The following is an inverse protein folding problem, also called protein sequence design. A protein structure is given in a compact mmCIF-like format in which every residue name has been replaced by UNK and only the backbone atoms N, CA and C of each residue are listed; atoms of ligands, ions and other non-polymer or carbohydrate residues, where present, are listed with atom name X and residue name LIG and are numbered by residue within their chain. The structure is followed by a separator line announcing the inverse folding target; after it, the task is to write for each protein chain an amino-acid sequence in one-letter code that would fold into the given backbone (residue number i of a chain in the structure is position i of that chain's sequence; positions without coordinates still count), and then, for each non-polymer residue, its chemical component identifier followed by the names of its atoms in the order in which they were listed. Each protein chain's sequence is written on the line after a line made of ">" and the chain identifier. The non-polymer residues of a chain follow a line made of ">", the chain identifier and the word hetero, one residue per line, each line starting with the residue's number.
data_IF_548102043344
#
_entry.id   IF_548102043344
#
_cell.length_a   1.000
_cell.length_b   1.000
_cell.length_c   1.000
_cell.angle_alpha   90.00
_cell.angle_beta   90.00
_cell.angle_gamma   90.00
#
_symmetry.space_group_name_H-M   'P 1'
#
loop_
_entity.id
_entity.type
_entity.pdbx_description
1 polymer ?
#
# COMPACT_ATOMS: atom_id res chain seq x y z
N UNK A 1 9.26 -8.04 25.78
CA UNK A 1 10.59 -8.84 26.06
C UNK A 1 10.41 -10.34 25.40
N UNK A 2 11.37 -10.37 23.86
CA UNK A 2 11.24 -11.40 23.44
C UNK A 2 11.54 -12.88 24.25
N UNK A 3 10.58 -13.53 23.51
CA UNK A 3 10.51 -15.09 24.59
C UNK A 3 10.19 -16.01 23.60
N UNK A 4 11.10 -17.33 23.76
CA UNK A 4 11.11 -18.27 23.03
C UNK A 4 10.00 -18.99 23.36
N UNK A 5 9.11 -19.56 22.54
CA UNK A 5 7.73 -20.05 22.46
C UNK A 5 7.41 -21.57 21.95
N UNK A 6 6.95 -22.64 21.82
CA UNK A 6 6.45 -23.82 21.19
C UNK A 6 6.48 -23.46 19.72
N UNK A 7 7.57 -24.36 19.25
CA UNK A 7 7.19 -24.72 18.02
C UNK A 7 6.03 -24.97 16.82
N UNK A 8 4.85 -25.76 17.33
CA UNK A 8 4.08 -26.04 16.57
C UNK A 8 2.99 -24.88 16.33
N UNK A 9 2.58 -23.80 18.22
CA UNK A 9 2.38 -22.69 18.15
C UNK A 9 2.75 -21.52 17.03
N UNK A 10 4.13 -21.74 16.74
CA UNK A 10 4.55 -20.70 16.16
C UNK A 10 4.73 -20.51 14.82
N UNK A 11 4.48 -21.98 14.73
CA UNK A 11 3.77 -22.65 12.87
C UNK A 11 2.64 -22.10 12.66
N UNK A 12 1.35 -22.63 13.68
CA UNK A 12 -0.06 -21.90 13.53
C UNK A 12 0.10 -20.29 12.65
N UNK A 13 0.59 -19.51 14.19
CA UNK A 13 0.61 -18.35 14.31
C UNK A 13 1.50 -17.80 13.20
N UNK A 14 2.20 -17.70 12.11
CA UNK A 14 3.06 -17.52 10.98
C UNK A 14 2.05 -17.60 9.79
N UNK A 15 1.17 -18.72 9.92
CA UNK A 15 -0.06 -18.66 8.83
C UNK A 15 -0.70 -17.35 8.77
N UNK A 16 -0.59 -16.44 9.88
CA UNK A 16 -0.43 -15.16 9.68
C UNK A 16 0.12 -13.77 9.27
N UNK A 17 0.20 -13.42 8.64
CA UNK A 17 1.61 -12.56 7.64
C UNK A 17 1.87 -11.74 9.50
N UNK A 18 2.96 -12.14 10.14
CA UNK A 18 3.20 -11.35 11.48
C UNK A 18 3.04 -11.60 12.52
N UNK A 19 2.11 -12.52 12.78
CA UNK A 19 1.52 -12.62 14.19
C UNK A 19 2.41 -14.07 14.60
N UNK A 20 2.98 -14.48 13.68
CA UNK A 20 4.49 -15.28 14.29
C UNK A 20 5.21 -14.83 15.29
N UNK A 21 5.73 -13.97 14.61
CA UNK A 21 6.63 -13.07 15.35
C UNK A 21 5.88 -12.41 16.72
N UNK A 22 5.01 -11.75 16.55
CA UNK A 22 4.40 -11.05 17.69
C UNK A 22 4.47 -12.14 18.62
N UNK A 23 3.94 -13.76 18.26
CA UNK A 23 3.55 -14.64 19.38
C UNK A 23 5.15 -14.75 20.00
N UNK A 24 6.61 -14.45 19.27
CA UNK A 24 7.71 -14.53 19.82
C UNK A 24 8.02 -13.91 20.63
N UNK A 25 7.16 -12.07 20.52
CA UNK A 25 7.19 -11.40 20.93
C UNK A 25 8.45 -10.30 20.18
N UNK A 26 8.49 -10.35 18.97
CA UNK A 26 8.88 -9.30 18.05
C UNK A 26 7.86 -8.41 18.06
N UNK A 27 7.15 -7.43 18.52
CA UNK A 27 6.26 -6.72 18.13
C UNK A 27 6.19 -5.45 16.95
N UNK A 28 7.06 -5.22 16.91
CA UNK A 28 7.74 -3.92 15.74
C UNK A 28 7.85 -4.77 14.39
N UNK A 29 8.23 -5.58 14.35
CA UNK A 29 8.65 -6.57 13.15
C UNK A 29 6.91 -7.37 13.05
N UNK A 30 6.72 -7.86 13.81
CA UNK A 30 5.54 -8.40 13.60
C UNK A 30 4.12 -7.51 13.27
N UNK A 31 4.22 -6.59 13.73
CA UNK A 31 2.92 -5.04 13.32
C UNK A 31 3.39 -4.87 11.65
N UNK A 32 4.60 -4.46 11.46
CA UNK A 32 4.99 -4.25 10.14
C UNK A 32 4.95 -5.20 9.08
N UNK A 33 5.02 -6.67 9.40
CA UNK A 33 4.74 -7.00 8.25
C UNK A 33 2.96 -7.49 8.18
N UNK A 34 2.23 -7.34 9.28
CA UNK A 34 0.91 -7.65 9.35
C UNK A 34 0.51 -6.01 8.22
N UNK A 35 0.74 -5.06 8.45
CA UNK A 35 0.97 -3.78 7.91
C UNK A 35 0.54 -3.93 6.49
N UNK A 36 2.20 -3.83 6.09
CA UNK A 36 2.21 -4.58 5.02
C UNK A 36 1.87 -5.62 3.91
N UNK A 37 1.44 -6.56 4.79
CA UNK A 37 0.37 -7.73 3.91
C UNK A 37 -1.17 -7.40 3.94
N UNK A 38 -1.92 -6.66 5.05
CA UNK A 38 -3.11 -6.09 5.06
C UNK A 38 -3.05 -4.45 3.97
N UNK A 39 -2.38 -4.16 4.11
CA UNK A 39 -2.53 -2.96 3.42
C UNK A 39 -2.29 -2.73 2.05
N UNK A 40 -1.43 -4.11 1.92
CA UNK A 40 -1.25 -4.79 0.51
C UNK A 40 -2.54 -4.99 -0.25
N UNK A 41 -3.11 -5.83 0.85
CA UNK A 41 -4.39 -6.62 0.22
C UNK A 41 -5.64 -5.22 0.17
N UNK A 42 -5.59 -4.44 1.22
CA UNK A 42 -6.92 -3.45 1.05
C UNK A 42 -6.10 -2.76 -0.08
N UNK A 43 -5.33 -2.27 -0.50
CA UNK A 43 -4.92 -1.12 -1.73
C UNK A 43 -5.16 -2.21 -3.24
N UNK A 44 -4.96 -3.80 -3.04
CA UNK A 44 -5.36 -4.44 -4.31
C UNK A 44 -6.96 -4.37 -4.60
N UNK A 45 -7.82 -4.89 -3.62
CA UNK A 45 -8.77 -4.40 -3.35
C UNK A 45 -9.40 -3.42 -4.05
N UNK A 46 -9.48 -2.09 -2.93
CA UNK A 46 -9.95 -0.87 -3.13
C UNK A 46 -9.32 -0.40 -4.73
N UNK A 47 -8.59 -0.11 -5.19
CA UNK A 47 -7.79 -0.35 -6.05
C UNK A 47 -7.98 -1.02 -7.29
N UNK A 48 -8.57 -2.17 -7.43
CA UNK A 48 -9.10 -3.15 -7.86
C UNK A 48 -7.50 -3.31 -8.70
N UNK A 49 -6.42 -3.34 -8.16
CA UNK A 49 -4.98 -3.76 -8.86
C UNK A 49 -4.65 -5.22 -8.91
N UNK A 50 -5.30 -5.96 -9.93
CA UNK A 50 -4.90 -7.77 -9.47
C UNK A 50 -3.30 -8.04 -9.56
N UNK A 51 -2.99 -7.12 -10.10
CA UNK A 51 -1.40 -7.24 -9.96
C UNK A 51 -0.43 -7.40 -8.65
N UNK A 52 -1.06 -6.59 -7.78
CA UNK A 52 -0.22 -6.72 -6.17
C UNK A 52 -1.07 -8.23 -5.49
N UNK A 53 -2.01 -9.13 -6.07
CA UNK A 53 -2.28 -10.26 -5.58
C UNK A 53 -1.16 -11.03 -5.79
N UNK A 54 0.00 -11.13 -6.59
CA UNK A 54 1.39 -11.45 -7.19
C UNK A 54 2.20 -11.58 -5.30
N UNK A 55 2.20 -10.20 -4.91
CA UNK A 55 2.74 -9.81 -3.55
C UNK A 55 2.31 -11.08 -2.43
N UNK A 56 0.95 -11.33 -2.45
CA UNK A 56 0.79 -11.94 -1.02
C UNK A 56 0.82 -13.29 -0.84
N UNK A 57 1.63 -14.13 -1.75
CA UNK A 57 1.88 -15.47 -1.51
C UNK A 57 3.66 -15.35 -0.88
N UNK A 58 4.31 -14.15 -1.71
CA UNK A 58 5.61 -13.97 -1.40
C UNK A 58 6.05 -13.34 0.57
N UNK A 59 4.58 -12.16 0.61
CA UNK A 59 4.95 -12.01 2.23
C UNK A 59 4.62 -13.27 3.12
N UNK A 60 3.90 -13.65 2.52
CA UNK A 60 3.38 -14.77 3.48
C UNK A 60 4.29 -16.09 3.49
N UNK A 61 4.81 -15.99 2.47
CA UNK A 61 5.95 -16.95 2.52
C UNK A 61 7.36 -16.67 3.01
N UNK A 62 7.67 -15.07 3.17
CA UNK A 62 8.85 -14.56 4.01
C UNK A 62 8.22 -14.41 4.96
N UNK A 63 6.96 -13.77 5.86
CA UNK A 63 6.52 -14.20 7.17
C UNK A 63 6.93 -15.52 7.98
N UNK A 64 6.02 -16.50 7.21
CA UNK A 64 5.76 -17.65 6.97
C UNK A 64 7.82 -18.98 7.55
N UNK A 65 8.22 -18.72 7.02
CA UNK A 65 9.65 -18.95 6.92
C UNK A 65 10.78 -18.00 8.31
N UNK A 66 10.43 -16.72 7.95
CA UNK A 66 11.21 -16.03 8.76
C UNK A 66 10.98 -16.15 10.78
N UNK A 67 9.36 -16.39 10.71
CA UNK A 67 9.34 -16.60 12.12
C UNK A 67 9.41 -17.79 12.76
N UNK A 68 9.34 -19.00 11.48
CA UNK A 68 9.91 -20.42 11.82
C UNK A 68 11.67 -20.07 12.16
N UNK A 69 12.26 -19.45 11.13
CA UNK A 69 13.75 -20.08 11.64
C UNK A 69 14.51 -18.93 12.84
N UNK A 70 13.91 -17.98 13.12
CA UNK A 70 13.75 -17.36 14.49
C UNK A 70 13.77 -17.87 15.78
N UNK A 71 12.42 -18.88 15.53
CA UNK A 71 12.02 -19.87 16.44
C UNK A 71 13.30 -21.09 16.56
N UNK A 72 13.92 -21.43 15.77
CA UNK A 72 14.39 -22.47 15.19
C UNK A 72 16.28 -22.22 15.69
N UNK A 73 16.94 -20.80 15.66
CA UNK A 73 18.05 -20.42 16.57
C UNK A 73 17.89 -21.16 17.83
N UNK A 74 19.53 -20.61 17.95
CA UNK A 74 20.16 -21.07 19.41
C UNK A 74 19.40 -20.12 20.67
N UNK A 75 19.27 -20.28 21.50
CA UNK A 75 19.07 -19.75 22.67
C UNK A 75 19.47 -18.16 22.45
N UNK A 76 21.18 -18.60 22.76
CA UNK A 76 21.92 -17.63 22.43
C UNK A 76 21.61 -16.42 21.47
N UNK A 77 21.73 -16.91 20.32
CA UNK A 77 21.21 -15.90 19.14
C UNK A 77 19.53 -15.67 19.42
N UNK A 78 19.18 -16.20 19.23
CA UNK A 78 17.57 -16.12 19.77
C UNK A 78 17.10 -14.67 20.57
N UNK A 79 17.46 -14.65 21.78
CA UNK A 79 17.93 -13.93 22.62
C UNK A 79 18.85 -12.33 22.20
N UNK A 80 19.92 -12.77 21.53
CA UNK A 80 20.51 -11.47 20.63
C UNK A 80 19.97 -10.88 19.78
N UNK A 81 18.33 -11.38 19.42
CA UNK A 81 17.86 -11.00 18.31
C UNK A 81 17.21 -9.18 19.07
N UNK A 82 17.38 -8.42 18.37
CA UNK A 82 16.46 -7.20 18.42
C UNK A 82 15.06 -6.95 17.92
N UNK A 83 13.94 -6.31 18.47
CA UNK A 83 12.84 -5.97 18.12
C UNK A 83 12.68 -4.80 16.91
N UNK A 84 12.71 -5.06 16.17
CA UNK A 84 12.98 -3.11 15.10
C UNK A 84 11.94 -3.51 14.45
N UNK A 85 11.52 -2.50 13.89
CA UNK A 85 10.58 -2.53 12.21
C UNK A 85 11.43 -2.90 11.18
N UNK A 86 10.31 -3.71 10.18
CA UNK A 86 10.79 -4.44 9.29
C UNK A 86 11.73 -3.44 7.92
N UNK A 87 11.25 -2.12 7.97
CA UNK A 87 12.59 -1.00 7.17
C UNK A 87 13.27 -0.66 8.01
N UNK A 88 13.61 -0.88 9.26
CA UNK A 88 14.44 -0.29 10.24
C UNK A 88 13.61 1.16 10.53
N UNK A 89 12.54 1.68 9.81
CA UNK A 89 12.10 2.62 10.20
C UNK A 89 12.21 3.75 11.61
N UNK A 90 12.74 4.36 11.66
CA UNK A 90 12.61 5.27 12.66
C UNK A 90 11.57 6.31 12.55
N UNK A 91 10.93 6.23 13.99
CA UNK A 91 9.31 6.17 13.95
C UNK A 91 9.47 7.96 14.13
N UNK A 92 10.78 8.13 14.28
CA UNK A 92 10.83 9.93 14.61
C UNK A 92 10.98 10.47 13.06
N UNK A 93 11.81 9.92 12.34
CA UNK A 93 11.88 9.75 10.85
C UNK A 93 10.65 10.17 9.66
N UNK A 94 9.85 8.86 9.92
CA UNK A 94 8.40 8.81 10.02
C UNK A 94 7.39 9.42 10.35
N UNK A 95 7.65 10.16 11.62
CA UNK A 95 6.48 11.61 11.87
C UNK A 95 6.94 13.02 11.27
N UNK A 96 8.50 12.92 11.01
CA UNK A 96 8.71 14.47 10.04
C UNK A 96 8.32 14.36 8.91
N UNK A 97 8.56 13.01 8.32
CA UNK A 97 7.87 12.77 6.88
C UNK A 97 6.48 12.88 6.53
N UNK A 98 5.92 12.50 7.72
CA UNK A 98 3.72 12.63 7.96
C UNK A 98 3.53 13.87 8.19
N UNK A 99 4.07 14.85 9.02
CA UNK A 99 3.90 16.33 9.54
C UNK A 99 4.39 17.09 8.21
N UNK A 100 5.55 16.89 7.89
CA UNK A 100 5.85 17.83 6.47
C UNK A 100 4.89 17.79 4.73
N UNK A 101 5.30 16.40 3.97
CA UNK A 101 4.41 16.63 2.96
C UNK A 101 3.35 15.71 2.89
N UNK A 102 3.48 14.47 3.69
CA UNK A 102 2.19 13.83 3.53
C UNK A 102 0.98 14.10 4.28
N UNK A 103 0.70 14.94 5.20
CA UNK A 103 -0.37 15.07 5.58
C UNK A 103 -1.70 15.90 4.55
N UNK A 104 -0.83 17.00 3.46
CA UNK A 104 -1.87 16.93 2.25
C UNK A 104 -2.16 16.01 1.60
N UNK A 105 -1.64 14.67 1.33
CA UNK A 105 -1.81 13.29 0.33
C UNK A 105 -2.99 12.45 1.44
N UNK A 106 -2.80 12.44 2.71
CA UNK A 106 -3.25 11.41 3.40
C UNK A 106 -4.74 12.22 3.53
N UNK A 107 -4.96 13.67 3.75
CA UNK A 107 -6.20 14.33 3.82
C UNK A 107 -6.80 14.02 2.47
N UNK A 108 -6.18 14.30 1.27
CA UNK A 108 -6.80 14.27 -0.03
C UNK A 108 -7.06 12.69 -0.17
N UNK A 109 -6.68 11.37 0.52
CA UNK A 109 -7.14 10.35 0.23
C UNK A 109 -8.22 9.88 0.95
N UNK A 110 -8.28 9.94 1.99
CA UNK A 110 -9.70 10.42 3.15
C UNK A 110 -10.78 11.37 2.43
N UNK A 111 -10.56 12.29 2.19
CA UNK A 111 -11.43 13.20 1.31
C UNK A 111 -12.14 12.20 -0.11
N UNK A 112 -10.78 11.55 -0.96
CA UNK A 112 -11.58 10.88 -2.03
C UNK A 112 -12.36 10.17 -1.28
N UNK A 113 -11.83 9.16 -0.83
CA UNK A 113 -12.80 7.88 0.08
C UNK A 113 -13.55 8.53 0.69
N UNK A 114 -14.34 9.55 1.45
CA UNK A 114 -15.01 10.15 1.89
C UNK A 114 -16.44 10.65 1.05
N UNK A 115 -15.74 10.86 0.13
CA UNK A 115 -17.10 11.82 -1.41
C UNK A 115 -17.04 10.22 -1.51
N UNK A 116 -16.56 9.45 -1.99
CA UNK A 116 -16.71 7.96 -2.66
C UNK A 116 -18.09 7.18 -2.13
N UNK A 117 -17.94 7.10 -0.42
CA UNK A 117 -18.85 6.83 0.39
C UNK A 117 -20.07 7.27 0.36
N UNK A 118 -20.27 8.37 0.70
CA UNK A 118 -21.32 9.67 0.06
C UNK A 118 -22.40 9.66 -0.74
N UNK A 119 -21.46 9.69 -1.89
CA UNK A 119 -21.95 9.15 -3.29
C UNK A 119 -22.51 8.21 -3.47
N UNK A 120 -21.99 7.08 -2.84
CA UNK A 120 -22.34 5.49 -2.74
C UNK A 120 -23.77 5.45 -2.14
N UNK A 121 -23.57 5.74 -0.66
CA UNK A 121 -25.06 5.97 -0.10
C UNK A 121 -25.88 7.15 -0.48
N UNK A 122 -25.94 8.08 -0.99
CA UNK A 122 -26.36 8.87 -1.79
C UNK A 122 -27.12 8.13 -3.10
N UNK A 123 -26.43 8.04 -3.71
CA UNK A 123 -27.19 6.79 -4.77
C UNK A 123 -28.26 5.76 -4.20
N UNK A 124 -27.77 4.82 -3.15
CA UNK A 124 -28.43 3.87 -2.96
C UNK A 124 -29.62 4.40 -2.02
N UNK A 125 -29.84 5.81 -1.65
CA UNK A 125 -30.69 6.33 -0.88
C UNK A 125 -31.97 6.92 -2.01
N UNK A 126 -31.57 7.64 -2.72
CA UNK A 126 -32.39 8.02 -3.67
C UNK A 126 -32.98 7.46 -5.61
N UNK A 127 -31.72 6.77 -5.89
CA UNK A 127 -32.25 5.82 -6.67
C UNK A 127 -33.46 4.94 -6.89
N UNK A 128 -34.02 4.62 -5.79
CA UNK A 128 -35.20 3.55 -5.68
C UNK A 128 -36.45 5.00 -5.60
N UNK A 129 -36.61 6.04 -5.18
CA UNK A 129 -37.39 6.94 -5.62
C UNK A 129 -37.80 7.63 -6.96
N UNK A 130 -36.58 7.28 -7.67
CA UNK A 130 -36.58 8.03 -8.90
C UNK A 130 -37.62 7.10 -10.06
N UNK A 131 -37.90 7.85 -11.00
CA UNK A 131 -39.21 7.20 -12.84
C UNK A 131 -37.70 6.23 -12.90
N UNK A 132 -38.64 5.09 -13.07
CA UNK A 132 -37.86 3.78 -14.29
C UNK A 132 -36.94 4.29 -15.15
N UNK A 133 -37.09 5.11 -15.85
CA UNK A 133 -36.72 5.63 -17.37
C UNK A 133 -35.42 6.31 -16.32
N UNK A 134 -35.54 7.13 -15.94
CA UNK A 134 -34.28 7.89 -15.31
C UNK A 134 -33.20 7.08 -14.32
N UNK A 135 -33.80 6.18 -13.58
CA UNK A 135 -33.03 5.14 -13.05
C UNK A 135 -31.85 4.57 -14.00
N UNK A 136 -32.94 3.92 -14.62
CA UNK A 136 -31.98 2.96 -15.79
C UNK A 136 -30.71 3.90 -16.51
N UNK A 137 -31.20 4.96 -16.51
CA UNK A 137 -29.56 5.56 -17.70
C UNK A 137 -28.91 6.08 -16.43
N UNK A 138 -28.82 6.71 -15.13
CA UNK A 138 -28.21 6.76 -14.13
C UNK A 138 -27.54 5.46 -13.32
N UNK A 139 -28.43 3.92 -13.33
CA UNK A 139 -27.15 3.06 -13.19
C UNK A 139 -26.61 2.39 -14.27
N UNK A 140 -26.62 2.74 -15.41
CA UNK A 140 -26.09 1.99 -16.29
C UNK A 140 -24.72 2.82 -16.77
N UNK A 141 -25.26 4.12 -16.93
CA UNK A 141 -23.88 5.40 -17.28
C UNK A 141 -22.90 5.68 -16.18
N UNK A 142 -23.25 6.44 -15.48
CA UNK A 142 -22.99 7.36 -14.27
C UNK A 142 -22.47 6.95 -13.08
N UNK A 143 -22.98 5.55 -12.50
CA UNK A 143 -22.34 4.90 -11.65
C UNK A 143 -21.04 4.20 -11.31
N UNK A 144 -20.90 3.02 -13.12
CA UNK A 144 -19.60 2.56 -12.76
C UNK A 144 -18.34 3.70 -12.94
N UNK A 145 -18.68 5.01 -13.09
CA UNK A 145 -17.48 6.31 -13.28
C UNK A 145 -17.59 6.58 -11.79
N UNK A 146 -18.45 6.53 -11.38
CA UNK A 146 -18.13 7.56 -9.90
C UNK A 146 -17.94 6.06 -9.02
N UNK A 147 -17.99 4.89 -8.89
CA UNK A 147 -17.49 3.94 -8.07
C UNK A 147 -15.54 3.59 -8.46
N UNK A 148 -15.49 4.23 -9.77
CA UNK A 148 -14.24 3.75 -10.61
C UNK A 148 -13.41 5.25 -10.62
N UNK A 149 -13.55 6.20 -9.59
CA UNK A 149 -13.03 7.91 -9.52
C UNK A 149 -12.07 7.84 -8.77
N UNK A 150 -11.79 7.06 -7.60
CA UNK A 150 -10.36 6.95 -7.38
C UNK A 150 -9.37 5.76 -7.66
N UNK A 151 -9.68 4.99 -8.53
CA UNK A 151 -9.06 4.27 -9.21
C UNK A 151 -8.36 5.22 -10.41
N UNK A 152 -9.27 6.18 -11.16
CA UNK A 152 -8.76 7.09 -12.05
C UNK A 152 -7.39 8.01 -11.38
N UNK A 153 -8.52 8.47 -10.22
CA UNK A 153 -7.36 9.95 -9.70
C UNK A 153 -5.68 8.75 -9.52
N UNK A 154 -5.45 7.71 -9.35
CA UNK A 154 -4.64 7.09 -8.58
C UNK A 154 -3.99 6.81 -9.91
N UNK A 155 -4.39 5.93 -11.21
CA UNK A 155 -3.94 6.23 -12.38
C UNK A 155 -3.30 6.99 -13.08
N UNK A 156 -3.74 7.86 -13.26
CA UNK A 156 -3.60 9.53 -13.62
C UNK A 156 -2.21 10.03 -12.60
N UNK A 157 -2.50 9.96 -11.54
CA UNK A 157 -0.75 9.90 -10.59
C UNK A 157 0.12 9.56 -10.79
N UNK A 158 0.09 8.04 -10.72
CA UNK A 158 0.80 6.96 -11.30
C UNK A 158 1.41 7.39 -12.77
N UNK A 159 0.87 7.32 -13.50
CA UNK A 159 1.10 8.07 -15.06
C UNK A 159 1.64 9.26 -14.88
N UNK A 160 1.53 10.19 -14.24
CA UNK A 160 2.29 11.60 -13.76
C UNK A 160 3.63 11.38 -13.62
N UNK A 161 3.67 10.64 -12.39
CA UNK A 161 5.02 10.27 -11.51
C UNK A 161 6.16 9.40 -12.53
N UNK A 162 5.48 8.69 -13.39
CA UNK A 162 6.14 7.95 -14.23
C UNK A 162 6.80 8.55 -15.46
N UNK A 163 5.94 9.81 -15.96
CA UNK A 163 6.62 10.68 -16.72
C UNK A 163 7.35 11.98 -15.82
N UNK A 164 7.17 12.03 -14.79
CA UNK A 164 7.96 12.73 -13.92
C UNK A 164 9.58 12.26 -13.61
N UNK A 165 9.76 10.74 -13.49
CA UNK A 165 10.73 10.08 -13.31
C UNK A 165 11.52 9.78 -14.49
N UNK A 166 11.02 9.78 -15.85
CA UNK A 166 11.85 10.00 -17.29
C UNK A 166 12.19 11.12 -17.50
N UNK A 167 11.83 12.62 -17.28
CA UNK A 167 11.94 13.67 -17.34
C UNK A 167 13.11 14.11 -16.18
N UNK A 168 13.19 13.73 -15.24
CA UNK A 168 14.23 14.15 -14.18
C UNK A 168 15.56 12.86 -14.81
N UNK A 169 16.10 11.90 -15.39
CA UNK A 169 16.76 11.31 -15.98
C UNK A 169 17.43 12.10 -17.67
N UNK A 170 16.28 12.45 -18.23
CA UNK A 170 16.57 13.48 -19.03
C UNK A 170 17.40 14.88 -18.99
N UNK A 171 17.09 15.32 -18.11
CA UNK A 171 18.40 16.75 -17.70
C UNK A 171 19.32 15.84 -16.83
N UNK A 172 19.29 15.00 -16.37
CA UNK A 172 20.66 14.42 -15.73
C UNK A 172 21.21 13.95 -16.59
N UNK A 173 21.27 13.61 -17.73
CA UNK A 173 21.86 13.40 -18.64
C UNK A 173 22.19 13.92 -20.07
N UNK A 174 21.60 15.69 -19.62
CA UNK A 174 22.09 16.88 -20.74
C UNK A 174 21.48 16.35 -21.86
N UNK A 175 20.89 15.99 -22.15
CA UNK A 175 20.05 15.41 -23.84
C UNK A 175 19.04 16.78 -23.92
N UNK A 176 19.14 17.72 -23.14
CA UNK A 176 17.54 18.62 -23.56
C UNK A 176 18.98 19.99 -24.51
N UNK A 177 20.22 19.83 -24.11
CA UNK A 177 21.46 20.62 -24.82
C UNK A 177 22.00 20.16 -26.21
N UNK A 178 21.16 19.10 -26.64
CA UNK A 178 21.94 18.61 -28.18
C UNK A 178 20.92 18.49 -29.24
N UNK A 179 19.19 18.98 -28.96
CA UNK A 179 18.32 19.50 -29.71
C UNK A 179 18.08 20.74 -30.21
N UNK A 180 18.95 21.45 -29.22
CA UNK A 180 18.97 23.01 -29.69
C UNK A 180 19.83 23.34 -30.57
N UNK A 181 21.49 22.62 -30.28
CA UNK A 181 22.33 23.27 -31.24
C UNK A 181 22.39 22.36 -32.78
N UNK A 182 21.27 21.38 -32.84
CA UNK A 182 21.50 20.75 -34.32
C UNK A 182 20.20 21.75 -35.42
N UNK A 183 19.71 22.35 -35.19
CA UNK A 183 18.70 23.54 -35.77
C UNK A 183 19.47 24.42 -36.13
N UNK A 184 20.80 24.88 -35.17
CA UNK A 184 21.18 26.72 -35.14
C UNK A 184 22.50 26.71 -36.48
N UNK A 185 22.82 25.79 -37.41
CA UNK A 185 24.15 26.14 -38.44
C UNK A 185 23.56 25.75 -39.66
N UNK A 186 23.39 26.84 -40.44
CA UNK A 186 22.78 26.46 -42.02
C UNK A 186 24.05 26.34 -42.83
#
# INVERSE_FOLDING_TARGET
>A
MIKRKGKFLTLCFSLVPGAGHMYLGFMKQGISLMFCFWGTLFLATYLNIGALAFLFPIMLCYSLFDAINKNSLSDEDFYALEDTYLFNLDLDELKGILHGKFHPLIALIFIIIGVQLLLSNCYSLILPVLPQALSSLLLNTLRPFLIRLPQILIAIAIIAVGLHLIRGKKTALGLEEKEADTYENP
#
